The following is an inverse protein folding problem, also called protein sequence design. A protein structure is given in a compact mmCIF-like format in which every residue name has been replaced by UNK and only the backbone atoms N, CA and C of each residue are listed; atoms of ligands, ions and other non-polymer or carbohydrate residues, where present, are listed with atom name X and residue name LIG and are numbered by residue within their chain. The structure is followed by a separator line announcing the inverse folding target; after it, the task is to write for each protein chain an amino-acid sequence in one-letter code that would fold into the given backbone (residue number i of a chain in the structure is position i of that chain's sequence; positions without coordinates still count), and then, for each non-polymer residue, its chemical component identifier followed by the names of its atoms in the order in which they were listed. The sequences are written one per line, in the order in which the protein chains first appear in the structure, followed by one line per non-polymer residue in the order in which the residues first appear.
data_IF_793633077547
#
_entry.id   IF_793633077547
#
_cell.length_a   1.000
_cell.length_b   1.000
_cell.length_c   1.000
_cell.angle_alpha   90.00
_cell.angle_beta   90.00
_cell.angle_gamma   90.00
#
_symmetry.space_group_name_H-M   'P 1'
#
loop_
_entity.id
_entity.type
_entity.pdbx_description
1 polymer ?
#
# COMPACT_ATOMS: atom_id res chain seq x y z
N UNK A 1 15.92 -8.35 14.42
CA UNK A 1 15.45 -7.77 12.97
C UNK A 1 14.31 -7.24 12.99
N UNK A 2 13.87 -6.00 13.43
CA UNK A 2 12.64 -5.37 13.62
C UNK A 2 11.91 -6.09 12.05
N UNK A 3 10.89 -7.12 12.34
CA UNK A 3 9.82 -7.42 11.38
C UNK A 3 9.07 -5.78 11.15
N UNK A 4 9.15 -5.58 10.24
CA UNK A 4 8.37 -4.17 9.95
C UNK A 4 7.05 -4.47 9.89
N UNK A 5 6.48 -4.04 10.75
CA UNK A 5 4.81 -4.55 10.69
C UNK A 5 3.92 -3.73 10.09
N UNK A 6 4.43 -2.70 9.47
CA UNK A 6 4.03 -1.18 8.66
C UNK A 6 4.06 -1.80 7.77
N UNK A 7 4.68 -2.42 6.96
CA UNK A 7 5.43 -2.26 5.51
C UNK A 7 4.53 -3.67 4.96
N UNK A 8 3.71 -3.69 3.73
CA UNK A 8 3.35 -4.64 2.67
C UNK A 8 4.02 -4.87 1.99
N UNK A 9 5.17 -5.97 1.91
CA UNK A 9 6.19 -6.50 1.45
C UNK A 9 7.02 -5.91 0.99
N UNK A 10 7.58 -5.17 2.35
CA UNK A 10 8.43 -4.01 2.06
C UNK A 10 8.29 -2.95 1.47
N UNK A 11 7.06 -2.62 1.07
CA UNK A 11 6.49 -1.32 0.79
C UNK A 11 5.40 -0.21 1.27
N UNK A 12 5.67 0.98 0.90
CA UNK A 12 4.08 1.76 1.75
C UNK A 12 3.63 2.73 0.60
N UNK A 13 2.37 3.10 1.10
CA UNK A 13 1.80 3.92 0.09
C UNK A 13 2.94 5.41 0.11
N UNK A 14 3.02 5.88 -1.04
CA UNK A 14 3.48 7.03 -1.40
C UNK A 14 2.84 8.13 -1.52
N UNK A 15 2.15 9.00 -0.63
CA UNK A 15 1.39 10.36 -0.44
C UNK A 15 2.25 11.58 -1.22
N UNK A 16 3.15 11.58 -1.54
CA UNK A 16 3.90 12.49 -2.48
C UNK A 16 3.11 12.17 -4.19
N UNK A 17 3.14 10.78 -4.06
CA UNK A 17 2.74 10.56 -5.54
C UNK A 17 1.80 11.01 -6.60
N UNK A 18 1.66 11.58 -7.49
CA UNK A 18 0.68 12.14 -8.38
C UNK A 18 -0.86 11.56 -8.71
N UNK A 19 -0.73 10.02 -7.98
CA UNK A 19 -1.69 9.29 -8.11
C UNK A 19 -2.23 8.52 -6.55
N UNK A 20 -1.71 9.70 -5.66
CA UNK A 20 -1.87 8.58 -4.37
C UNK A 20 -3.15 8.94 -4.12
N UNK A 21 -4.21 10.09 -4.14
CA UNK A 21 -5.63 10.02 -4.27
C UNK A 21 -6.23 9.05 -5.26
N UNK A 22 -5.68 8.56 -6.17
CA UNK A 22 -6.08 7.73 -6.67
C UNK A 22 -5.95 6.03 -6.72
N UNK A 23 -5.12 6.35 -5.76
CA UNK A 23 -4.66 5.03 -4.78
C UNK A 23 -5.50 4.67 -3.53
N UNK A 24 -5.85 5.84 -3.04
CA UNK A 24 -6.51 5.90 -1.25
C UNK A 24 -7.79 5.74 -2.09
N UNK A 25 -8.73 6.27 -2.83
CA UNK A 25 -9.97 6.10 -3.15
C UNK A 25 -10.30 4.57 -3.77
N UNK A 26 -9.02 4.03 -4.40
CA UNK A 26 -9.50 2.28 -4.64
C UNK A 26 -8.84 1.98 -3.46
N UNK A 27 -8.31 1.95 -2.35
CA UNK A 27 -7.93 1.63 -1.43
C UNK A 27 -8.84 1.57 -0.49
N UNK A 28 -9.89 2.63 -0.20
CA UNK A 28 -11.36 2.88 0.68
C UNK A 28 -12.50 1.97 0.12
N UNK A 29 -12.49 1.73 -1.44
CA UNK A 29 -13.28 1.32 -2.07
C UNK A 29 -13.06 -0.20 -1.86
N UNK A 30 -11.81 -0.53 -2.08
CA UNK A 30 -11.96 -2.40 -2.02
C UNK A 30 -11.94 -2.74 -0.10
N UNK A 31 -11.83 -1.85 0.60
CA UNK A 31 -12.16 -1.75 2.32
C UNK A 31 -13.36 -2.12 2.45
N UNK A 32 -14.06 -0.83 2.16
CA UNK A 32 -15.25 -0.45 2.21
C UNK A 32 -16.25 -1.25 1.72
N UNK A 33 -16.53 -1.01 0.07
CA UNK A 33 -17.22 -1.93 -0.40
C UNK A 33 -17.48 -3.68 -0.67
N UNK A 34 -15.66 -3.87 -0.92
CA UNK A 34 -15.46 -5.06 -1.14
C UNK A 34 -15.26 -6.23 -0.41
N UNK A 35 -14.70 -5.69 1.19
CA UNK A 35 -14.86 -5.84 2.58
C UNK A 35 -13.46 -6.66 2.85
N UNK A 36 -12.50 -6.10 1.35
CA UNK A 36 -11.01 -7.13 1.15
C UNK A 36 -10.38 -6.60 3.06
N UNK A 37 -9.31 -7.59 3.79
CA UNK A 37 -8.40 -7.34 4.27
C UNK A 37 -7.50 -5.90 3.59
N UNK A 38 -6.69 -5.21 4.37
CA UNK A 38 -6.02 -3.93 4.11
C UNK A 38 -5.08 -4.73 3.45
N UNK A 39 -4.28 -5.31 3.50
CA UNK A 39 -3.40 -6.31 2.64
C UNK A 39 -4.04 -6.78 1.60
N UNK A 40 -5.02 -7.14 1.26
CA UNK A 40 -5.60 -7.76 -0.06
C UNK A 40 -5.81 -6.43 -1.18
N UNK A 41 -6.60 -5.71 -0.51
CA UNK A 41 -6.65 -3.81 -1.06
C UNK A 41 -5.10 -3.74 -1.86
N UNK A 42 -4.15 -3.29 -1.09
CA UNK A 42 -3.30 -3.01 -0.73
C UNK A 42 -2.33 -3.53 -1.93
N UNK A 43 -2.42 -5.18 -2.18
CA UNK A 43 -1.44 -5.61 -3.59
C UNK A 43 -3.16 -5.98 -4.20
N UNK A 44 -4.10 -5.23 -4.70
CA UNK A 44 -4.77 -4.82 -5.88
C UNK A 44 -4.23 -3.57 -6.36
N UNK A 45 -4.41 -2.82 -5.31
CA UNK A 45 -4.71 -1.00 -5.66
C UNK A 45 -3.39 -0.85 -6.44
N UNK A 46 -2.55 -1.07 -5.59
CA UNK A 46 -1.14 -0.88 -6.15
C UNK A 46 -0.66 -1.75 -7.32
N UNK A 47 -1.12 -2.87 -7.84
CA UNK A 47 -1.15 -3.11 -9.26
C UNK A 47 -1.48 -1.80 -10.37
N UNK A 48 -2.73 -1.25 -9.75
CA UNK A 48 -3.28 -0.30 -10.86
C UNK A 48 -2.88 0.87 -10.62
N UNK A 49 -2.19 1.54 -9.29
CA UNK A 49 -1.49 2.89 -8.82
C UNK A 49 -0.26 2.60 -8.54
N UNK A 50 0.70 2.99 -9.10
CA UNK A 50 2.22 2.79 -8.14
C UNK A 50 2.54 4.13 -7.81
N UNK A 51 1.92 4.60 -6.84
CA UNK A 51 1.81 5.14 -5.95
C UNK A 51 2.30 4.63 -3.94
N UNK A 52 3.33 3.78 -4.32
CA UNK A 52 4.28 3.10 -3.68
C UNK A 52 5.22 3.65 -3.66
N UNK A 53 5.93 3.01 -2.35
CA UNK A 53 7.48 3.81 -2.29
C UNK A 53 8.40 2.59 -1.16
N UNK A 54 9.44 2.25 -1.42
CA UNK A 54 9.68 1.26 -0.33
C UNK A 54 10.14 1.96 0.78
N UNK A 55 9.77 0.51 2.03
CA UNK A 55 9.57 0.99 3.20
C UNK A 55 10.88 1.84 3.95
N UNK A 56 11.29 2.93 4.19
CA UNK A 56 12.63 3.57 4.69
C UNK A 56 13.16 2.78 6.12
N UNK A 57 12.11 1.83 6.74
CA UNK A 57 12.40 1.17 7.78
C UNK A 57 13.37 -0.63 7.55
N UNK A 58 12.41 -0.64 6.83
CA UNK A 58 12.83 -2.14 5.81
C UNK A 58 14.17 -1.92 4.71
N UNK A 59 13.88 -1.21 4.18
CA UNK A 59 14.22 -0.69 2.94
C UNK A 59 14.08 -1.23 1.50
N UNK A 60 13.22 -2.18 1.57
CA UNK A 60 11.95 -2.92 0.62
C UNK A 60 12.65 -4.41 0.78
N UNK A 61 13.21 -4.73 2.30
CA UNK A 61 13.41 -6.09 2.23
C UNK A 61 13.18 -6.80 3.52
N UNK A 62 12.23 -7.64 2.89
CA UNK A 62 10.76 -8.83 3.96
C UNK A 62 11.81 -9.85 4.42
#
# INVERSE_FOLDING_TARGET
MAICKECFDGNIVDEQHEQYENLDRELVRLIEVSHFSYDEAFKRATRLYPAIKKCPECNGKI
#
